data_IF_068760201742
#
_entry.id   IF_068760201742
#
_cell.length_a   1.000
_cell.length_b   1.000
_cell.length_c   1.000
_cell.angle_alpha   90.00
_cell.angle_beta   90.00
_cell.angle_gamma   90.00
#
_symmetry.space_group_name_H-M   'P 1'
#
loop_
_entity.id
_entity.type
_entity.pdbx_description
1 polymer ?
#
# COMPACT_ATOMS: atom_id res chain seq x y z
N UNK A 1 -22.62 22.36 -7.34
CA UNK A 1 -23.14 21.84 -6.56
C UNK A 1 -22.62 20.25 -6.32
N UNK A 2 -21.08 20.34 -5.44
CA UNK A 2 -20.68 19.18 -5.16
C UNK A 2 -21.39 18.26 -4.46
N UNK A 3 -22.29 17.24 -4.60
CA UNK A 3 -22.86 16.24 -4.30
C UNK A 3 -22.20 15.12 -3.07
N UNK A 4 -22.83 15.59 -2.45
CA UNK A 4 -22.49 14.83 -0.80
C UNK A 4 -21.87 13.17 -0.96
N UNK A 5 -22.58 12.68 -1.83
CA UNK A 5 -21.78 11.10 -2.00
C UNK A 5 -19.92 11.07 -2.44
N UNK A 6 -19.87 12.12 -3.33
CA UNK A 6 -18.15 12.68 -3.77
C UNK A 6 -17.19 13.10 -2.64
N UNK A 7 -18.15 13.71 -1.80
CA UNK A 7 -17.18 14.38 -0.56
C UNK A 7 -17.36 12.74 0.27
N UNK A 8 -17.99 11.97 0.23
CA UNK A 8 -17.66 10.53 1.25
C UNK A 8 -16.63 9.93 0.92
N UNK A 9 -16.75 9.71 -1.17
CA UNK A 9 -15.63 9.07 -1.39
C UNK A 9 -14.44 9.10 -1.01
N UNK A 10 -14.01 10.77 -1.01
CA UNK A 10 -12.83 11.10 -0.79
C UNK A 10 -12.38 11.27 0.58
N UNK A 11 -13.37 11.38 1.75
CA UNK A 11 -13.21 11.24 2.86
C UNK A 11 -13.20 10.09 3.05
N UNK A 12 -13.42 8.52 2.80
CA UNK A 12 -13.60 7.40 3.17
C UNK A 12 -11.70 7.11 3.20
N UNK A 13 -11.09 7.67 2.11
CA UNK A 13 -9.92 6.83 1.45
C UNK A 13 -8.72 7.85 2.14
N UNK A 14 -8.94 8.85 2.63
CA UNK A 14 -8.24 9.89 3.33
C UNK A 14 -8.39 9.86 4.83
N UNK A 15 -9.86 9.17 5.42
CA UNK A 15 -10.01 8.80 6.83
C UNK A 15 -9.43 7.13 7.18
N UNK A 16 -9.44 6.59 6.80
CA UNK A 16 -8.59 4.59 7.04
C UNK A 16 -7.28 5.30 7.24
N UNK A 17 -6.75 5.88 6.21
CA UNK A 17 -5.20 6.49 6.68
C UNK A 17 -4.60 7.50 7.85
N UNK A 18 -5.77 8.37 8.20
CA UNK A 18 -5.62 9.11 8.99
C UNK A 18 -5.60 8.75 10.40
N UNK A 19 -6.24 7.61 10.93
CA UNK A 19 -6.66 7.05 12.11
C UNK A 19 -5.65 6.74 12.76
N UNK A 20 -4.89 6.01 12.40
CA UNK A 20 -3.41 4.85 13.07
C UNK A 20 -2.47 6.22 13.22
N UNK A 21 -2.23 6.95 12.61
CA UNK A 21 -1.16 7.76 11.98
C UNK A 21 -1.49 9.22 12.45
N UNK A 22 -1.74 9.60 13.06
CA UNK A 22 -2.18 11.15 13.78
C UNK A 22 -0.46 11.57 14.35
N UNK A 23 0.41 12.04 13.73
CA UNK A 23 1.88 12.56 14.16
C UNK A 23 3.18 12.08 12.79
N UNK A 24 2.73 11.09 12.16
CA UNK A 24 4.20 10.41 11.41
C UNK A 24 4.11 10.58 9.93
N UNK A 25 3.01 10.40 9.24
CA UNK A 25 2.60 10.94 8.02
C UNK A 25 3.19 12.35 7.38
N UNK A 26 3.92 12.76 6.55
CA UNK A 26 3.86 14.17 5.97
C UNK A 26 3.84 13.84 4.40
N UNK A 27 2.65 14.44 4.00
CA UNK A 27 2.37 14.38 2.64
C UNK A 27 3.11 15.58 2.49
N UNK A 28 4.13 15.55 1.41
CA UNK A 28 4.96 15.90 1.00
C UNK A 28 4.91 16.37 -1.11
N UNK A 29 5.49 17.19 -1.19
CA UNK A 29 5.05 18.26 -2.52
C UNK A 29 6.02 16.71 -3.64
N UNK A 30 4.90 16.52 -4.55
CA UNK A 30 5.45 15.63 -5.76
C UNK A 30 7.09 15.62 -6.28
N UNK A 31 7.41 14.84 -6.60
CA UNK A 31 8.82 15.12 -7.39
C UNK A 31 8.19 15.62 -8.71
N UNK A 32 9.07 16.95 -8.65
CA UNK A 32 8.85 18.21 -9.60
C UNK A 32 9.11 17.29 -11.16
N UNK A 33 9.24 15.86 -11.37
CA UNK A 33 9.13 15.25 -12.60
C UNK A 33 7.73 14.64 -13.07
N UNK A 34 7.11 14.65 -12.40
CA UNK A 34 5.84 13.77 -12.78
C UNK A 34 4.56 14.27 -12.57
N UNK A 35 4.07 15.98 -13.01
CA UNK A 35 2.99 16.77 -12.74
C UNK A 35 1.90 15.79 -12.45
N UNK A 36 1.57 15.26 -13.80
CA UNK A 36 -0.01 14.76 -13.94
C UNK A 36 -0.25 13.26 -13.94
N UNK A 37 0.84 12.86 -13.28
CA UNK A 37 0.43 11.60 -12.62
C UNK A 37 -0.93 11.39 -12.00
N UNK A 38 -2.01 10.52 -12.15
CA UNK A 38 -3.54 10.52 -11.55
C UNK A 38 -4.25 9.09 -11.33
N UNK A 39 -5.09 9.16 -10.50
CA UNK A 39 -5.93 7.60 -10.50
C UNK A 39 -7.05 8.16 -10.52
N UNK A 40 -7.70 7.61 -12.50
CA UNK A 40 -8.63 7.52 -12.59
C UNK A 40 -10.08 6.36 -12.65
N UNK A 41 -10.66 6.79 -11.18
CA UNK A 41 -11.60 5.74 -10.95
C UNK A 41 -12.89 5.65 -11.49
N UNK A 42 -13.41 4.27 -12.31
CA UNK A 42 -14.38 4.01 -13.01
C UNK A 42 -15.69 3.43 -12.51
N UNK A 43 -16.69 4.23 -13.18
CA UNK A 43 -17.81 3.75 -12.43
C UNK A 43 -17.78 2.07 -12.22
N UNK A 44 -18.17 1.46 -13.41
CA UNK A 44 -17.70 0.65 -13.99
C UNK A 44 -16.38 0.13 -14.57
N UNK A 45 -15.15 -0.86 -14.13
CA UNK A 45 -14.10 -1.36 -14.73
C UNK A 45 -14.38 -2.83 -15.62
N UNK A 46 -14.40 -2.92 -16.95
CA UNK A 46 -13.82 -3.71 -17.41
C UNK A 46 -12.97 -4.66 -16.44
N UNK A 47 -13.38 -6.50 -17.16
CA UNK A 47 -13.13 -7.27 -16.23
C UNK A 47 -11.05 -7.28 -16.62
N UNK A 48 -10.61 -6.80 -16.86
CA UNK A 48 -9.27 -6.66 -17.75
C UNK A 48 -8.84 -5.53 -17.93
N UNK A 49 -9.56 -4.35 -17.69
CA UNK A 49 -9.49 -2.85 -17.83
C UNK A 49 -9.41 -1.72 -18.91
N UNK A 50 -9.26 -2.85 -20.38
CA UNK A 50 -9.08 -2.69 -21.46
C UNK A 50 -9.76 -1.56 -22.66
N UNK A 51 -11.25 -1.13 -22.08
CA UNK A 51 -11.99 -0.16 -22.49
C UNK A 51 -11.53 1.04 -22.30
N UNK A 52 -11.38 0.68 -20.80
CA UNK A 52 -10.82 1.91 -20.20
C UNK A 52 -9.03 2.77 -19.94
N UNK A 53 -8.75 1.91 -20.87
CA UNK A 53 -6.95 2.16 -21.26
C UNK A 53 -7.17 2.58 -22.31
N UNK A 54 -8.35 2.00 -23.22
CA UNK A 54 -8.31 2.87 -24.43
C UNK A 54 -9.10 4.19 -24.39
N UNK A 55 -9.97 4.69 -23.68
CA UNK A 55 -10.20 5.70 -23.02
C UNK A 55 -9.36 6.42 -22.99
N UNK A 56 -8.07 6.42 -22.07
CA UNK A 56 -6.82 6.95 -21.18
C UNK A 56 -6.53 7.30 -22.41
N UNK A 57 -6.01 6.50 -23.10
CA UNK A 57 -5.07 6.37 -24.02
C UNK A 57 -5.44 7.52 -25.34
N UNK A 58 -6.68 7.54 -25.52
CA UNK A 58 -7.92 8.18 -26.68
C UNK A 58 -7.47 9.70 -26.17
N UNK A 59 -7.69 9.78 -25.50
CA UNK A 59 -7.46 11.35 -24.14
C UNK A 59 -6.05 11.73 -24.07
N UNK A 60 -4.76 10.72 -24.93
CA UNK A 60 -3.76 11.19 -24.95
C UNK A 60 -2.79 11.11 -23.57
N UNK A 61 -3.63 10.30 -22.59
CA UNK A 61 -2.81 9.75 -21.44
C UNK A 61 -2.26 8.48 -21.47
N UNK A 62 -1.32 8.01 -20.39
CA UNK A 62 -0.24 6.63 -20.81
C UNK A 62 -0.57 6.00 -19.36
N UNK A 63 -1.41 4.39 -19.87
CA UNK A 63 -1.52 3.86 -18.87
C UNK A 63 -0.54 3.68 -18.49
N UNK A 64 -0.39 3.21 -16.83
CA UNK A 64 0.66 2.80 -15.94
C UNK A 64 0.40 1.86 -15.64
N UNK A 65 -0.41 1.80 -14.51
CA UNK A 65 -1.14 0.33 -13.65
C UNK A 65 -2.41 0.51 -13.84
N UNK A 66 -3.18 -0.95 -13.11
CA UNK A 66 -4.38 -1.37 -13.50
C UNK A 66 -4.17 -1.76 -11.87
N UNK A 67 -5.85 -1.09 -11.35
CA UNK A 67 -6.24 -1.00 -9.41
C UNK A 67 -7.50 -1.46 -10.00
N UNK A 68 -8.31 -2.42 -9.89
CA UNK A 68 -9.21 -3.18 -10.15
C UNK A 68 -9.84 -3.35 -8.92
N UNK A 69 -9.44 -3.58 -7.44
CA UNK A 69 -9.66 -3.52 -6.39
C UNK A 69 -10.53 -2.11 -6.04
N UNK A 70 -10.42 -0.85 -7.06
CA UNK A 70 -10.66 0.55 -6.66
C UNK A 70 -10.97 0.66 -7.77
N UNK A 71 -11.50 -0.55 -9.00
CA UNK A 71 -12.03 0.37 -10.26
C UNK A 71 -11.45 0.85 -11.08
N UNK A 72 -9.87 1.10 -11.02
CA UNK A 72 -8.98 2.30 -11.35
C UNK A 72 -7.77 1.87 -12.28
N UNK A 73 -7.49 3.22 -12.47
CA UNK A 73 -6.42 3.26 -13.63
C UNK A 73 -5.57 4.05 -12.88
N UNK A 74 -4.14 3.86 -12.86
CA UNK A 74 -3.01 5.04 -13.16
C UNK A 74 -2.76 5.64 -14.12
N UNK A 75 -2.80 6.79 -14.47
CA UNK A 75 -2.42 7.48 -15.81
C UNK A 75 -1.68 8.38 -15.54
N UNK A 76 -0.45 8.98 -16.43
CA UNK A 76 0.28 10.03 -16.90
C UNK A 76 -0.63 10.51 -18.05
N UNK A 77 -1.20 12.06 -17.78
CA UNK A 77 -1.12 12.21 -18.54
C UNK A 77 -0.57 14.02 -19.05
N UNK A 78 -0.22 14.19 -20.83
CA UNK A 78 0.86 15.40 -21.03
C UNK A 78 0.68 16.65 -20.30
N UNK A 79 -0.55 17.07 -19.67
CA UNK A 79 -0.96 18.32 -18.67
C UNK A 79 -2.16 18.24 -18.19
N UNK A 80 -2.66 19.50 -17.96
CA UNK A 80 -3.87 19.24 -17.17
C UNK A 80 -4.85 19.39 -17.92
N UNK A 81 -5.07 20.26 -19.39
CA UNK A 81 -6.04 20.83 -20.32
C UNK A 81 -7.07 19.37 -20.69
N UNK A 82 -6.60 18.19 -20.39
CA UNK A 82 -7.31 17.11 -20.55
C UNK A 82 -7.84 16.45 -19.36
N UNK A 83 -7.74 16.83 -18.06
CA UNK A 83 -8.29 16.63 -16.81
C UNK A 83 -9.37 16.48 -17.03
N UNK A 84 -10.15 18.03 -17.05
CA UNK A 84 -11.60 18.09 -17.12
C UNK A 84 -12.16 16.87 -18.41
N UNK A 85 -11.93 16.89 -19.78
CA UNK A 85 -12.51 15.84 -20.75
C UNK A 85 -12.35 14.50 -19.52
N UNK A 86 -11.26 13.85 -19.16
CA UNK A 86 -11.20 12.71 -18.18
C UNK A 86 -12.21 12.71 -17.30
N UNK A 87 -12.20 14.09 -16.54
CA UNK A 87 -13.35 13.73 -15.54
C UNK A 87 -14.99 13.87 -15.49
N UNK A 88 -15.00 14.36 -16.85
CA UNK A 88 -16.68 14.77 -17.54
C UNK A 88 -17.11 13.37 -18.25
N UNK A 89 -16.26 12.46 -18.38
CA UNK A 89 -16.38 11.69 -19.19
C UNK A 89 -17.59 10.42 -18.60
N UNK A 90 -18.48 9.83 -19.84
CA UNK A 90 -20.05 9.81 -18.30
C UNK A 90 -19.38 8.19 -17.41
N UNK A 91 -18.25 7.38 -18.12
CA UNK A 91 -18.12 6.15 -17.79
C UNK A 91 -16.96 6.80 -16.20
N UNK A 92 -16.52 7.86 -16.10
CA UNK A 92 -15.56 7.95 -14.92
C UNK A 92 -16.26 8.35 -14.01
N UNK A 93 -16.03 7.81 -12.85
CA UNK A 93 -16.58 7.97 -11.55
C UNK A 93 -16.30 9.49 -11.20
N UNK A 94 -14.65 9.67 -10.48
CA UNK A 94 -13.83 10.94 -10.44
C UNK A 94 -12.60 10.72 -10.76
N UNK A 95 -11.47 11.32 -10.56
CA UNK A 95 -10.34 11.54 -10.88
C UNK A 95 -9.63 12.12 -9.56
N UNK A 96 -8.40 11.47 -9.42
CA UNK A 96 -7.90 11.98 -7.72
C UNK A 96 -6.54 12.26 -8.28
N UNK A 97 -5.42 12.71 -7.64
CA UNK A 97 -4.31 13.09 -7.84
C UNK A 97 -3.33 11.43 -6.80
N UNK A 98 -2.35 10.93 -7.99
CA UNK A 98 -1.63 10.19 -7.27
C UNK A 98 -0.30 10.91 -6.48
N UNK A 99 -0.46 11.27 -5.08
CA UNK A 99 0.30 12.05 -4.39
C UNK A 99 1.16 11.03 -3.67
N UNK A 100 2.47 11.63 -3.26
CA UNK A 100 3.61 11.22 -2.85
C UNK A 100 3.43 11.12 -1.29
N UNK A 101 3.52 10.23 -0.52
CA UNK A 101 3.51 9.75 0.49
C UNK A 101 5.00 9.69 1.21
N UNK A 102 5.94 10.14 2.52
CA UNK A 102 6.93 10.03 2.84
C UNK A 102 6.62 9.60 4.13
N UNK A 103 6.79 7.99 4.76
CA UNK A 103 7.14 7.39 5.20
C UNK A 103 8.89 8.16 6.50
N UNK A 104 8.31 8.82 7.48
CA UNK A 104 9.73 9.48 8.27
C UNK A 104 9.66 8.68 9.66
N UNK A 105 11.12 8.03 9.43
CA UNK A 105 11.33 7.74 10.96
C UNK A 105 11.76 8.23 11.67
N UNK A 106 10.34 8.67 12.60
CA UNK A 106 10.93 9.93 13.94
C UNK A 106 11.79 8.73 14.85
N UNK A 107 13.09 8.78 14.40
CA UNK A 107 13.72 8.10 15.63
C UNK A 107 13.96 8.45 16.84
N UNK A 108 13.30 9.64 16.94
CA UNK A 108 13.64 10.65 18.87
C UNK A 108 12.56 9.86 19.13
N UNK A 109 11.80 9.49 18.94
CA UNK A 109 10.58 8.50 19.86
C UNK A 109 10.87 7.31 20.07
N UNK A 110 11.46 7.04 19.20
CA UNK A 110 11.47 5.32 19.04
C UNK A 110 12.49 4.60 20.74
N UNK A 111 13.15 5.40 20.87
CA UNK A 111 13.87 5.62 22.11
C UNK A 111 12.94 5.61 23.35
N UNK A 112 12.10 5.94 23.65
CA UNK A 112 11.17 6.33 24.95
C UNK A 112 9.89 4.80 24.68
N UNK A 113 10.21 4.04 23.93
CA UNK A 113 9.58 2.97 23.86
C UNK A 113 9.70 1.87 23.93
N UNK A 114 11.29 1.61 23.33
CA UNK A 114 11.90 0.41 23.57
C UNK A 114 11.93 -0.08 25.35
N UNK A 115 11.64 -1.13 25.51
CA UNK A 115 11.43 -1.81 26.97
C UNK A 115 9.75 -1.76 27.28
N UNK A 116 9.02 -0.99 26.74
CA UNK A 116 7.59 -1.26 27.43
C UNK A 116 7.05 -2.10 26.89
N UNK A 117 6.93 -3.25 27.18
CA UNK A 117 6.40 -4.42 26.90
C UNK A 117 4.61 -4.42 26.57
N UNK A 118 4.36 -4.11 25.43
CA UNK A 118 2.78 -4.10 25.74
C UNK A 118 2.04 -5.35 26.01
N UNK A 119 1.50 -5.62 26.83
CA UNK A 119 0.96 -7.04 27.87
C UNK A 119 0.01 -7.13 26.52
N UNK A 120 0.20 -8.47 26.02
CA UNK A 120 -0.86 -9.53 25.41
C UNK A 120 -2.21 -9.46 25.98
N UNK A 121 -2.82 -8.76 25.32
CA UNK A 121 -4.46 -9.15 25.49
C UNK A 121 -4.62 -10.64 25.64
N UNK A 122 -4.88 -10.82 27.24
CA UNK A 122 -5.16 -12.15 27.54
C UNK A 122 -5.70 -13.07 26.65
N UNK A 123 -7.02 -12.42 25.73
CA UNK A 123 -7.83 -12.77 25.31
C UNK A 123 -7.95 -13.29 24.15
N UNK A 124 -6.24 -13.16 23.31
CA UNK A 124 -5.75 -13.94 21.75
C UNK A 124 -6.62 -15.04 21.73
N UNK A 125 -8.14 -15.56 21.77
CA UNK A 125 -8.61 -16.68 21.47
C UNK A 125 -7.96 -16.93 20.11
N UNK A 126 -7.14 -18.31 19.68
CA UNK A 126 -6.96 -18.83 18.69
C UNK A 126 -8.18 -19.41 17.73
N UNK A 127 -8.33 -18.01 16.62
CA UNK A 127 -9.75 -18.25 15.81
C UNK A 127 -9.49 -19.75 15.01
N UNK A 128 -9.93 -20.95 15.17
CA UNK A 128 -9.76 -22.17 14.77
C UNK A 128 -10.31 -22.34 12.99
N UNK A 129 -9.37 -22.85 12.70
CA UNK A 129 -9.56 -23.06 10.85
C UNK A 129 -8.45 -22.29 9.62
N UNK A 130 -7.51 -22.23 10.32
CA UNK A 130 -6.09 -21.81 9.36
C UNK A 130 -5.01 -22.53 9.42
N UNK A 131 -4.30 -23.62 8.66
CA UNK A 131 -3.44 -23.80 9.23
C UNK A 131 -1.69 -23.13 9.32
N UNK A 132 -2.02 -21.97 8.36
CA UNK A 132 -1.11 -20.64 8.21
C UNK A 132 -1.59 -19.41 8.44
N UNK A 133 -1.52 -18.53 9.18
CA UNK A 133 -1.54 -16.89 9.04
C UNK A 133 -0.49 -16.40 8.23
N UNK A 134 -0.96 -15.56 7.01
CA UNK A 134 -0.42 -15.00 6.26
C UNK A 134 -0.76 -13.30 6.78
N UNK A 135 0.68 -12.53 6.53
CA UNK A 135 0.52 -11.53 7.29
C UNK A 135 1.40 -10.53 6.09
N UNK A 136 0.46 -9.60 5.87
CA UNK A 136 1.36 -9.20 4.62
C UNK A 136 1.92 -7.51 5.07
N UNK A 137 3.19 -7.26 5.13
CA UNK A 137 3.92 -6.16 5.64
C UNK A 137 4.24 -5.27 4.37
N UNK A 138 3.04 -3.78 4.28
CA UNK A 138 3.81 -3.07 3.11
C UNK A 138 4.14 -1.92 4.00
N UNK A 139 5.96 -2.20 3.58
CA UNK A 139 6.50 -1.14 3.61
C UNK A 139 7.55 -0.84 2.59
N UNK A 140 8.91 -0.83 3.47
CA UNK A 140 10.14 -0.58 2.57
C UNK A 140 10.67 -1.82 2.34
N UNK A 141 10.52 -3.15 2.15
CA UNK A 141 11.10 -3.97 2.34
C UNK A 141 11.18 -5.22 3.61
N UNK A 142 12.38 -6.27 3.06
CA UNK A 142 12.56 -7.01 4.07
C UNK A 142 13.96 -7.56 4.20
N UNK A 143 15.01 -7.69 4.91
CA UNK A 143 15.75 -8.23 5.03
C UNK A 143 15.92 -9.95 5.09
N UNK A 144 16.10 -10.46 4.02
CA UNK A 144 15.95 -11.72 3.61
C UNK A 144 16.99 -12.78 4.49
N UNK A 145 17.83 -12.52 4.87
CA UNK A 145 19.11 -12.87 5.40
C UNK A 145 19.47 -13.00 6.90
N UNK A 146 18.30 -12.04 7.37
CA UNK A 146 18.53 -11.66 9.11
C UNK A 146 18.46 -12.96 10.08
N UNK A 147 19.04 -13.63 10.37
CA UNK A 147 19.08 -14.93 10.91
C UNK A 147 17.96 -15.38 11.89
N UNK A 148 17.15 -14.19 12.55
CA UNK A 148 16.18 -14.63 13.15
C UNK A 148 14.91 -14.53 12.36
N UNK A 149 14.70 -13.76 11.65
CA UNK A 149 13.74 -13.53 10.85
C UNK A 149 13.20 -14.39 9.17
N UNK A 150 13.96 -14.49 9.04
CA UNK A 150 14.72 -16.08 7.65
C UNK A 150 13.44 -16.66 7.62
N UNK A 151 13.19 -17.47 8.87
CA UNK A 151 12.57 -18.68 9.00
C UNK A 151 10.81 -18.09 9.02
N UNK A 152 10.27 -17.26 9.30
CA UNK A 152 8.94 -15.96 9.07
C UNK A 152 8.88 -15.65 7.49
N UNK A 153 9.42 -15.82 6.58
CA UNK A 153 9.77 -14.80 5.62
C UNK A 153 9.16 -15.85 4.51
N UNK A 154 7.96 -15.45 4.06
CA UNK A 154 7.59 -15.57 2.47
C UNK A 154 8.23 -14.64 1.62
N UNK A 155 8.34 -15.27 0.13
CA UNK A 155 8.96 -14.26 -0.92
C UNK A 155 8.60 -12.88 -1.12
N UNK A 156 7.30 -12.38 -1.21
CA UNK A 156 6.36 -10.96 -1.07
C UNK A 156 6.88 -10.55 -2.30
N UNK A 157 6.67 -9.36 -2.46
CA UNK A 157 6.83 -8.64 -3.72
C UNK A 157 7.62 -7.01 -3.69
N UNK A 158 7.98 -6.79 -4.76
CA UNK A 158 8.61 -5.49 -4.90
C UNK A 158 7.87 -4.91 -5.60
N UNK A 159 6.42 -3.91 -5.21
CA UNK A 159 5.85 -2.79 -6.26
C UNK A 159 6.34 -2.18 -7.50
N UNK A 160 7.39 -1.49 -6.53
CA UNK A 160 8.02 -0.62 -7.32
C UNK A 160 9.02 -1.44 -8.76
N UNK A 161 9.79 -2.13 -8.55
CA UNK A 161 10.19 -3.34 -9.66
C UNK A 161 9.83 -4.43 -9.15
N UNK A 162 8.76 -5.35 -10.10
CA UNK A 162 8.41 -6.58 -9.54
C UNK A 162 9.25 -8.08 -10.09
N UNK A 163 10.25 -7.92 -10.83
CA UNK A 163 11.46 -8.55 -11.26
C UNK A 163 12.41 -8.40 -9.95
N UNK A 164 12.47 -7.87 -8.94
CA UNK A 164 13.45 -8.26 -8.06
C UNK A 164 12.64 -7.92 -6.42
N UNK A 165 13.60 -8.80 -6.00
CA UNK A 165 12.97 -9.06 -3.91
C UNK A 165 13.38 -8.20 -4.00
N UNK A 166 11.76 -7.82 -2.60
CA UNK A 166 11.35 -6.99 -2.27
C UNK A 166 12.85 -6.29 -0.34
N UNK A 167 13.72 -6.40 -1.39
CA UNK A 167 15.24 -6.08 -0.35
C UNK A 167 14.31 -4.79 0.52
N UNK A 168 14.85 -4.72 1.96
CA UNK A 168 14.82 -3.84 2.52
C UNK A 168 16.20 -2.68 2.36
N UNK A 169 16.22 -1.59 1.98
CA UNK A 169 17.11 -0.68 2.39
C UNK A 169 17.31 0.33 3.53
N UNK A 170 16.52 0.44 3.84
CA UNK A 170 15.95 1.76 4.61
C UNK A 170 16.01 1.44 6.08
N UNK A 171 15.89 -0.03 6.26
CA UNK A 171 15.61 -1.16 7.51
C UNK A 171 13.94 -0.78 8.64
N UNK A 172 13.12 -0.35 8.10
CA UNK A 172 12.11 0.16 8.66
C UNK A 172 10.98 -0.84 8.57
N UNK A 173 10.91 -1.70 7.38
CA UNK A 173 10.01 -2.69 7.08
C UNK A 173 11.07 -4.25 7.55
N UNK A 174 11.96 -4.19 7.98
CA UNK A 174 12.65 -5.42 8.35
C UNK A 174 12.58 -5.26 9.98
N UNK A 175 12.55 -3.94 10.44
CA UNK A 175 12.35 -3.98 11.99
C UNK A 175 11.18 -4.39 12.94
N UNK A 176 9.32 -3.41 11.74
CA UNK A 176 8.46 -4.25 11.82
C UNK A 176 7.96 -5.26 11.70
N UNK A 177 9.07 -6.38 10.90
CA UNK A 177 8.85 -7.54 10.48
C UNK A 177 9.46 -8.62 11.68
N UNK A 178 10.39 -7.80 12.01
CA UNK A 178 11.10 -8.58 13.77
C UNK A 178 10.12 -8.24 14.58
N UNK A 179 9.41 -7.23 14.77
CA UNK A 179 7.89 -6.83 16.44
C UNK A 179 7.31 -7.79 15.75
N UNK A 180 6.85 -8.26 14.43
CA UNK A 180 5.82 -9.11 14.55
C UNK A 180 6.52 -10.57 14.39
N UNK A 181 7.71 -10.80 13.95
CA UNK A 181 8.08 -12.40 14.31
C UNK A 181 8.64 -12.15 15.86
N UNK A 182 8.69 -11.78 16.78
CA UNK A 182 8.73 -11.76 17.80
C UNK A 182 7.63 -12.16 18.65
N UNK A 183 6.59 -11.81 17.82
CA UNK A 183 5.29 -11.98 18.71
C UNK A 183 4.38 -13.08 18.55
N UNK A 184 5.33 -13.77 17.35
CA UNK A 184 4.75 -14.80 16.44
C UNK A 184 5.54 -15.91 17.62
N UNK A 185 6.94 -16.07 17.49
CA UNK A 185 7.85 -16.99 17.54
C UNK A 185 7.05 -17.04 19.38
N UNK A 186 6.58 -16.68 19.70
CA UNK A 186 6.21 -17.00 21.10
C UNK A 186 4.47 -18.06 20.92
N UNK A 187 3.63 -17.27 19.67
CA UNK A 187 2.64 -18.39 19.64
C UNK A 187 2.88 -19.65 18.08
N UNK A 188 3.97 -19.76 18.19
CA UNK A 188 5.00 -21.24 17.11
C UNK A 188 5.13 -22.35 18.41
N UNK A 189 5.01 -22.31 19.84
CA UNK A 189 4.96 -22.74 20.79
C UNK A 189 3.71 -23.48 21.16
N UNK A 190 2.77 -23.02 20.51
CA UNK A 190 1.04 -23.37 20.57
C UNK A 190 0.82 -23.37 19.26
N UNK A 191 1.49 -24.41 18.29
CA UNK A 191 1.21 -24.95 17.17
C UNK A 191 0.53 -23.64 15.89
N UNK A 192 0.39 -22.45 15.89
CA UNK A 192 0.46 -21.62 14.93
C UNK A 192 1.67 -21.22 14.23
N UNK A 193 1.17 -21.81 12.25
CA UNK A 193 2.07 -21.45 11.40
C UNK A 193 1.69 -19.68 11.13
N UNK A 194 2.89 -19.04 11.01
CA UNK A 194 2.67 -17.66 10.48
C UNK A 194 4.13 -17.81 9.28
N UNK A 195 3.62 -17.08 8.38
CA UNK A 195 4.29 -16.50 7.39
C UNK A 195 3.98 -14.66 7.41
N UNK A 196 5.22 -14.23 7.31
CA UNK A 196 5.29 -12.48 6.66
C UNK A 196 5.71 -12.73 5.38
N UNK A 197 5.07 -11.86 4.55
CA UNK A 197 5.34 -11.70 3.28
C UNK A 197 5.26 -10.38 3.18
N UNK A 198 7.29 -9.89 2.86
CA UNK A 198 7.65 -8.17 2.25
C UNK A 198 6.57 -7.62 1.31
N UNK A 199 5.78 -6.53 1.11
CA UNK A 199 5.36 -5.58 0.17
C UNK A 199 5.91 -4.59 -0.20
N UNK A 200 7.05 -4.72 -0.48
CA UNK A 200 8.17 -2.96 -1.16
C UNK A 200 7.21 -2.28 -1.48
N UNK A 201 6.81 -1.11 -1.20
CA UNK A 201 6.23 -0.13 -1.50
C UNK A 201 6.46 1.08 -1.68
N UNK A 202 7.70 1.60 -0.29
CA UNK A 202 8.52 2.59 -0.33
C UNK A 202 9.76 2.35 -1.21
N UNK A 203 10.36 3.44 -1.85
CA UNK A 203 11.51 3.86 -2.50
C UNK A 203 12.75 3.76 -1.30
N UNK A 204 13.98 4.05 -1.87
CA UNK A 204 15.24 4.09 -1.19
C UNK A 204 15.14 5.52 -0.69
N UNK A 205 14.31 6.71 -0.51
CA UNK A 205 13.82 8.07 0.46
C UNK A 205 13.29 7.69 1.13
N UNK A 206 12.23 6.71 1.62
CA UNK A 206 11.27 6.28 2.32
C UNK A 206 9.34 6.88 1.70
N UNK A 207 9.63 7.03 0.83
CA UNK A 207 8.59 7.61 -0.60
C UNK A 207 7.87 6.70 -0.77
N UNK A 208 6.68 6.75 -1.62
CA UNK A 208 5.65 6.43 -1.94
C UNK A 208 4.49 6.64 -2.82
N UNK A 209 3.96 6.10 -4.11
CA UNK A 209 2.73 6.67 -4.48
C UNK A 209 1.63 6.14 -3.94
N UNK A 210 0.40 6.83 -3.80
CA UNK A 210 -0.44 6.03 -3.01
C UNK A 210 -1.27 4.84 -4.16
N UNK A 211 -0.68 5.06 -5.17
CA UNK A 211 -1.26 3.95 -6.22
C UNK A 211 -0.30 2.95 -5.74
N UNK A 212 0.65 2.67 -5.36
CA UNK A 212 1.66 1.65 -5.23
C UNK A 212 1.33 0.93 -3.71
N UNK A 213 0.88 2.08 -2.69
CA UNK A 213 0.36 1.11 -1.77
C UNK A 213 -1.07 0.31 -1.90
N UNK A 214 -1.95 1.04 -2.62
CA UNK A 214 -3.23 0.39 -3.38
C UNK A 214 -2.84 -0.68 -3.89
N UNK A 215 -2.03 -0.53 -4.67
CA UNK A 215 -1.94 -1.81 -5.44
C UNK A 215 -1.04 -3.29 -5.07
N UNK A 216 -0.23 -2.68 -3.57
CA UNK A 216 0.32 -3.48 -2.96
C UNK A 216 -0.94 -4.55 -1.81
N UNK A 217 -1.98 -3.88 -1.62
CA UNK A 217 -3.20 -4.01 -1.07
C UNK A 217 -3.55 -5.08 -1.76
N UNK A 218 -3.78 -4.59 -3.17
CA UNK A 218 -4.74 -5.53 -4.03
C UNK A 218 -3.86 -7.16 -4.22
N UNK A 219 -2.31 -6.59 -4.43
CA UNK A 219 -1.70 -7.97 -4.27
C UNK A 219 -1.75 -8.52 -2.98
N UNK A 220 -1.94 -8.37 -1.89
CA UNK A 220 -2.25 -9.06 -0.81
C UNK A 220 -3.31 -9.85 -0.72
N UNK A 221 -4.40 -9.13 -1.19
CA UNK A 221 -6.01 -9.42 -1.13
C UNK A 221 -5.96 -11.33 -2.55
N UNK A 222 -5.05 -10.74 -3.90
CA UNK A 222 -4.85 -11.82 -5.00
C UNK A 222 -4.67 -12.98 -4.22
N UNK A 223 -3.32 -13.17 -3.67
CA UNK A 223 -2.42 -14.10 -2.29
C UNK A 223 -3.02 -14.73 -1.51
N UNK A 224 -4.49 -13.76 -0.89
CA UNK A 224 -4.81 -14.67 0.36
C UNK A 224 -3.71 -13.96 1.60
N UNK A 225 -3.18 -12.97 1.44
CA UNK A 225 -2.47 -12.52 2.65
C UNK A 225 -3.40 -11.30 3.22
N UNK A 226 -3.32 -11.36 4.83
CA UNK A 226 -4.10 -10.24 5.63
C UNK A 226 -3.24 -9.76 5.82
#
# INVERSE_FOLDING_TARGET
MLNKERLLGIAILTAIFAFAWWGTVKYIDKPAEDPYRKIVVFEEMSPEGKHEADLINSLGGKVLKFLPVVQGIVAQFPDNNVLDDVANHPSVAWVEDDFYISGKINTEGLASLAGKEISRPADVALVPGRDIVKIGVLDSGVDFNHPWLSQFLGEGINVLDPMKKPIDVLGHGTHVSGIIARTVGQLTAHKVKVKIYPVKVFNYYGQAYLSDIIYGLQWCLKEDIS
#
